data_IF_749348471011
#
_entry.id   IF_749348471011
#
_cell.length_a   1.000
_cell.length_b   1.000
_cell.length_c   1.000
_cell.angle_alpha   90.00
_cell.angle_beta   90.00
_cell.angle_gamma   90.00
#
_symmetry.space_group_name_H-M   'P 1'
#
loop_
_entity.id
_entity.type
_entity.pdbx_description
1 polymer ?
#
# COMPACT_ATOMS: atom_id res chain seq x y z
N UNK A 1 -10.26 -19.01 8.81
CA UNK A 1 -8.94 -19.60 8.75
C UNK A 1 -8.83 -20.27 7.03
N UNK A 2 -9.68 -19.88 5.87
CA UNK A 2 -9.56 -20.44 4.56
C UNK A 2 -8.99 -19.05 3.91
N UNK A 3 -9.44 -17.73 4.45
CA UNK A 3 -9.10 -16.32 4.52
C UNK A 3 -7.39 -15.96 3.81
N UNK A 4 -7.16 -16.46 5.01
CA UNK A 4 -5.75 -15.94 5.33
C UNK A 4 -5.06 -16.58 4.41
N UNK A 5 -4.72 -17.60 4.12
CA UNK A 5 -3.82 -18.72 2.50
C UNK A 5 -4.13 -17.60 1.85
N UNK A 6 -5.23 -17.03 0.88
CA UNK A 6 -5.73 -16.49 -0.10
C UNK A 6 -4.74 -14.69 -0.26
N UNK A 7 -5.24 -14.48 0.79
CA UNK A 7 -4.31 -12.82 1.44
C UNK A 7 -2.43 -13.41 0.89
N UNK A 8 -2.23 -14.47 1.61
CA UNK A 8 -1.23 -14.71 1.56
C UNK A 8 -0.58 -14.68 0.60
N UNK A 9 -1.08 -15.48 -1.00
CA UNK A 9 -0.83 -15.65 -1.88
C UNK A 9 -0.98 -14.40 -3.14
N UNK A 10 -2.01 -13.79 -2.49
CA UNK A 10 -2.79 -12.68 -3.72
C UNK A 10 -2.07 -11.00 -2.97
N UNK A 11 -1.92 -10.91 -2.52
CA UNK A 11 -1.32 -9.30 -2.00
C UNK A 11 0.52 -9.33 -2.09
N UNK A 12 1.19 -10.51 -2.16
CA UNK A 12 2.88 -10.42 -2.94
C UNK A 12 1.88 -10.05 -4.78
N UNK A 13 1.51 -10.91 -5.05
CA UNK A 13 1.57 -10.63 -6.68
C UNK A 13 0.89 -9.03 -6.96
N UNK A 14 -0.09 -8.73 -6.08
CA UNK A 14 -0.77 -7.29 -6.13
C UNK A 14 0.35 -6.35 -5.71
N UNK A 15 1.37 -6.42 -4.46
CA UNK A 15 2.50 -5.90 -5.08
C UNK A 15 3.60 -5.58 -5.99
N UNK A 16 4.19 -6.86 -6.62
CA UNK A 16 4.42 -7.07 -8.06
C UNK A 16 4.10 -5.83 -8.95
N UNK A 17 2.60 -6.13 -8.80
CA UNK A 17 2.03 -5.45 -10.38
C UNK A 17 1.99 -3.89 -9.65
N UNK A 18 1.80 -3.61 -8.67
CA UNK A 18 1.88 -1.85 -8.10
C UNK A 18 3.44 -1.43 -8.52
N UNK A 19 4.42 -2.34 -8.14
CA UNK A 19 6.08 -2.38 -8.56
C UNK A 19 6.25 -2.57 -9.94
N UNK A 20 5.38 -3.02 -10.55
CA UNK A 20 5.82 -2.65 -12.08
C UNK A 20 5.11 -2.27 -12.90
N UNK A 21 3.89 -1.35 -12.39
CA UNK A 21 3.11 -0.05 -12.88
C UNK A 21 3.90 1.10 -12.41
N UNK A 22 4.38 0.96 -11.29
CA UNK A 22 5.47 2.21 -10.94
C UNK A 22 6.96 2.23 -11.75
N UNK A 23 7.48 1.04 -12.12
CA UNK A 23 8.75 0.99 -12.58
C UNK A 23 8.02 1.52 -14.68
N UNK A 24 7.25 0.74 -15.52
CA UNK A 24 6.68 1.14 -16.32
C UNK A 24 6.06 2.78 -16.53
N UNK A 25 5.95 3.38 -15.91
CA UNK A 25 5.23 4.20 -16.18
C UNK A 25 3.88 4.82 -15.95
N UNK A 26 3.24 3.53 -15.08
CA UNK A 26 1.67 2.80 -15.56
C UNK A 26 0.72 3.73 -14.29
N UNK A 27 1.47 4.17 -13.12
CA UNK A 27 1.14 5.06 -11.82
C UNK A 27 0.19 6.43 -12.25
N UNK A 28 -1.12 6.68 -11.96
CA UNK A 28 -1.45 7.64 -12.17
C UNK A 28 -1.86 8.42 -10.60
N UNK A 29 -2.75 9.78 -10.19
CA UNK A 29 -3.33 9.99 -9.20
C UNK A 29 -4.24 10.86 -8.93
N UNK A 30 -5.18 10.61 -7.76
CA UNK A 30 -6.18 10.59 -7.72
C UNK A 30 -6.39 11.32 -6.30
N UNK A 31 -4.80 12.44 -5.65
CA UNK A 31 -5.04 12.33 -4.43
C UNK A 31 -5.95 12.81 -3.95
N UNK A 32 -6.43 12.74 -2.59
CA UNK A 32 -7.18 13.24 -1.40
C UNK A 32 -6.74 14.74 -0.66
N UNK A 33 -7.75 14.90 0.00
CA UNK A 33 -7.23 16.22 0.36
C UNK A 33 -6.27 16.20 1.54
N UNK A 34 -6.04 14.91 1.72
CA UNK A 34 -5.08 15.03 3.55
C UNK A 34 -4.33 14.52 2.36
N UNK A 35 -3.65 13.69 1.57
CA UNK A 35 -2.50 13.79 1.03
C UNK A 35 -2.19 14.87 0.57
N UNK A 36 -2.79 15.69 -0.01
CA UNK A 36 -2.25 17.27 -0.58
C UNK A 36 -1.96 18.12 0.23
N UNK A 37 -2.53 18.41 1.45
CA UNK A 37 -2.50 19.02 2.93
C UNK A 37 -1.18 18.37 3.51
N UNK A 38 -1.28 17.07 3.62
CA UNK A 38 0.19 16.52 4.02
C UNK A 38 1.47 16.75 3.26
N UNK A 39 1.42 17.46 1.72
CA UNK A 39 2.53 17.17 0.56
C UNK A 39 2.75 18.97 0.83
N UNK A 40 1.59 19.96 1.40
CA UNK A 40 2.05 21.23 1.43
C UNK A 40 2.51 21.37 2.58
N UNK A 41 1.92 20.82 3.87
CA UNK A 41 2.38 21.32 5.46
C UNK A 41 3.96 20.41 5.53
N UNK A 42 4.49 19.54 4.87
CA UNK A 42 5.75 19.00 5.02
C UNK A 42 6.81 19.57 3.82
N UNK A 43 6.62 20.28 2.89
CA UNK A 43 7.01 20.64 1.58
C UNK A 43 7.64 19.70 0.97
N UNK A 44 6.82 18.43 0.36
CA UNK A 44 7.39 17.25 0.04
C UNK A 44 6.81 17.16 -0.70
N UNK A 45 7.18 16.43 -2.33
CA UNK A 45 6.47 16.52 -3.81
C UNK A 45 5.82 15.07 -3.44
N UNK A 46 4.71 14.61 -4.44
CA UNK A 46 4.18 13.28 -4.67
C UNK A 46 4.90 12.76 -5.23
N UNK A 47 5.66 12.60 -6.02
CA UNK A 47 7.20 11.64 -6.47
C UNK A 47 7.99 11.27 -5.35
N UNK A 48 7.94 11.93 -4.69
CA UNK A 48 9.00 11.32 -3.49
C UNK A 48 8.00 10.22 -2.19
N UNK A 49 6.99 10.65 -2.56
CA UNK A 49 6.32 10.09 -1.61
C UNK A 49 6.08 8.77 -2.27
N UNK A 50 5.27 9.03 -3.27
CA UNK A 50 5.03 7.64 -4.17
C UNK A 50 6.19 6.63 -4.48
N UNK A 51 7.75 7.12 -4.46
CA UNK A 51 8.83 6.27 -4.76
C UNK A 51 9.35 5.65 -3.27
N UNK A 52 8.91 6.63 -1.70
CA UNK A 52 9.19 5.90 -0.69
C UNK A 52 7.84 4.64 -0.49
N UNK A 53 6.90 4.82 -0.74
CA UNK A 53 5.53 3.86 -0.72
C UNK A 53 5.88 2.81 -1.91
N UNK A 54 6.15 2.91 -3.12
CA UNK A 54 6.64 1.11 -3.46
C UNK A 54 7.34 1.09 -3.38
N UNK A 55 9.14 1.69 -2.82
CA UNK A 55 10.14 0.84 -2.49
C UNK A 55 9.82 0.26 -1.06
N UNK A 56 8.85 0.38 0.07
CA UNK A 56 8.86 -0.26 0.86
C UNK A 56 7.54 -0.90 0.89
N UNK A 57 6.70 -1.50 0.16
CA UNK A 57 5.36 -2.18 0.23
C UNK A 57 5.63 -3.82 0.06
N UNK A 58 7.12 -4.21 0.01
CA UNK A 58 6.98 -5.26 0.46
C UNK A 58 6.56 -5.79 2.25
N UNK A 59 7.85 -4.39 2.83
CA UNK A 59 7.99 -4.62 4.02
C UNK A 59 6.39 -3.78 4.71
N UNK A 60 5.21 -3.40 4.12
CA UNK A 60 3.97 -2.65 4.16
C UNK A 60 3.18 -3.82 5.61
N UNK A 61 2.70 -3.29 6.13
CA UNK A 61 1.57 -4.09 6.51
C UNK A 61 0.50 -4.18 5.66
N UNK A 62 -0.28 -5.06 5.38
CA UNK A 62 -1.41 -4.73 4.26
C UNK A 62 -2.96 -4.69 5.58
N UNK A 63 -3.76 -3.74 5.09
CA UNK A 63 -5.18 -3.35 6.30
C UNK A 63 -6.37 -3.70 5.32
N UNK A 64 -6.42 -3.25 4.58
CA UNK A 64 -7.58 -4.17 3.73
C UNK A 64 -7.69 -4.46 2.40
N UNK A 65 -8.87 -4.75 1.53
CA UNK A 65 -8.55 -4.88 0.59
C UNK A 65 -8.68 -6.48 0.07
N UNK A 66 -9.14 -7.32 -1.45
CA UNK A 66 -9.59 -6.48 -2.25
C UNK A 66 -11.07 -5.73 -1.75
N UNK A 67 -10.91 -4.69 -2.18
CA UNK A 67 -12.67 -4.02 -2.69
C UNK A 67 -12.92 -3.37 -3.75
N UNK A 68 -14.09 -4.10 -3.81
CA UNK A 68 -14.30 -3.24 -5.23
C UNK A 68 -14.55 -1.71 -4.91
N UNK A 69 -13.94 -0.93 -5.87
CA UNK A 69 -14.07 0.22 -6.29
C UNK A 69 -15.62 0.99 -6.55
N UNK A 70 -16.01 1.92 -5.57
CA UNK A 70 -17.36 2.23 -5.31
C UNK A 70 -17.99 2.92 -6.77
N UNK A 71 -17.09 3.56 -7.88
CA UNK A 71 -17.48 4.14 -8.96
C UNK A 71 -16.47 3.42 -10.38
N UNK A 72 -15.30 2.92 -10.27
CA UNK A 72 -14.85 2.17 -11.19
C UNK A 72 -15.02 0.43 -11.48
N UNK A 73 -15.76 0.37 -12.45
CA UNK A 73 -15.55 -0.90 -12.98
C UNK A 73 -14.01 -1.69 -12.94
N UNK A 74 -13.92 -3.48 -12.33
CA UNK A 74 -12.56 -4.01 -12.55
C UNK A 74 -11.64 -3.28 -12.03
N UNK A 75 -11.70 -2.66 -11.05
CA UNK A 75 -10.58 -1.74 -10.39
C UNK A 75 -10.97 -2.26 -8.72
N UNK A 76 -9.87 -2.71 -7.69
CA UNK A 76 -9.89 -3.54 -6.46
C UNK A 76 -8.66 -2.22 -6.21
N UNK A 77 -9.42 -2.10 -5.03
CA UNK A 77 -8.84 -1.22 -3.64
C UNK A 77 -8.13 -1.82 -2.78
N UNK A 78 -6.97 -1.92 -2.44
CA UNK A 78 -5.62 -2.39 -1.72
C UNK A 78 -5.05 -1.20 -0.91
N UNK A 79 -5.21 -1.01 0.66
CA UNK A 79 -4.41 -0.11 1.62
C UNK A 79 -3.56 -1.36 2.27
N UNK A 80 -2.42 -0.18 2.48
CA UNK A 80 -1.43 -0.78 3.15
C UNK A 80 -1.12 0.38 3.92
N UNK A 81 -0.20 -0.06 5.16
CA UNK A 81 0.77 0.92 5.80
C UNK A 81 2.07 0.59 5.83
N UNK A 82 2.64 1.76 5.37
CA UNK A 82 3.85 1.72 5.06
C UNK A 82 4.86 2.56 5.51
N UNK A 83 5.98 2.09 6.27
CA UNK A 83 6.93 3.07 7.03
C UNK A 83 7.81 4.04 5.98
N UNK A 84 7.23 5.39 6.36
CA UNK A 84 7.70 6.50 5.09
C UNK A 84 8.33 7.41 6.14
N UNK A 85 9.81 7.84 6.18
CA UNK A 85 10.41 8.55 6.64
C UNK A 85 10.24 8.60 8.53
N UNK A 86 10.35 7.46 8.70
CA UNK A 86 10.03 6.79 10.34
C UNK A 86 9.16 6.94 10.62
N UNK A 87 7.88 7.22 10.12
CA UNK A 87 6.52 7.00 10.45
C UNK A 87 5.61 6.18 9.81
N UNK A 88 4.74 5.65 10.17
CA UNK A 88 3.63 4.97 9.58
C UNK A 88 2.49 5.39 8.67
N UNK A 89 2.57 5.16 7.30
CA UNK A 89 1.80 5.90 6.12
C UNK A 89 0.69 4.88 6.11
N UNK A 90 -0.57 5.34 5.74
CA UNK A 90 -1.44 4.80 5.29
C UNK A 90 -1.82 4.89 3.78
N UNK A 91 -1.56 4.04 3.41
CA UNK A 91 -1.20 4.39 1.40
C UNK A 91 -2.28 3.29 0.58
N UNK A 92 -3.36 4.12 -0.02
CA UNK A 92 -4.35 3.68 -0.78
C UNK A 92 -3.77 3.97 -2.76
N UNK A 93 -4.19 2.37 -2.77
CA UNK A 93 -3.90 2.08 -4.10
C UNK A 93 -5.09 0.92 -4.95
N UNK A 94 -5.70 1.70 -6.16
CA UNK A 94 -6.58 1.20 -6.93
C UNK A 94 -5.74 0.81 -8.07
N UNK A 95 -5.83 -0.45 -8.10
CA UNK A 95 -5.24 -2.11 -9.21
C UNK A 95 -6.18 -1.85 -9.98
N UNK A 96 -5.90 -2.00 -11.56
CA UNK A 96 -6.41 -2.56 -12.35
C UNK A 96 -5.34 -2.62 -13.66
N UNK A 97 -6.11 -2.99 -14.43
CA UNK A 97 -5.44 -3.72 -16.26
C UNK A 97 -4.95 -2.85 -16.89
N UNK A 98 -5.67 -1.41 -16.68
CA UNK A 98 -4.54 -0.19 -17.11
C UNK A 98 -3.39 0.55 -16.66
N UNK A 99 -3.45 0.17 -15.14
CA UNK A 99 -2.26 0.34 -14.49
C UNK A 99 -3.12 0.77 -12.82
N UNK A 100 -2.13 1.56 -11.98
CA UNK A 100 -2.57 1.31 -10.87
C UNK A 100 -2.77 3.31 -10.27
N UNK A 101 -3.84 3.48 -9.58
CA UNK A 101 -4.06 4.84 -9.58
C UNK A 101 -3.62 5.01 -8.13
N UNK A 102 -2.68 5.99 -7.48
CA UNK A 102 -2.69 6.20 -5.81
C UNK A 102 -4.01 7.31 -5.64
N UNK A 103 -4.79 6.74 -4.61
CA UNK A 103 -5.80 7.80 -4.51
C UNK A 103 -5.53 8.60 -2.67
N UNK A 104 -4.26 7.98 -1.84
CA UNK A 104 -4.30 8.37 -1.03
C UNK A 104 -3.20 7.65 0.00
N UNK A 105 -2.44 9.09 0.21
CA UNK A 105 -1.32 8.59 1.52
C UNK A 105 -1.46 9.77 2.34
N UNK A 106 -1.11 9.35 3.80
CA UNK A 106 -1.03 10.16 5.32
C UNK A 106 -0.57 9.25 5.93
N UNK A 107 -0.06 10.08 7.42
CA UNK A 107 0.28 9.74 8.32
C UNK A 107 -0.68 8.44 8.99
N UNK A 108 -0.76 7.44 9.44
CA UNK A 108 -1.80 7.17 10.13
C UNK A 108 -2.20 7.55 11.79
N UNK A 109 -3.25 7.94 11.86
CA UNK A 109 -4.36 8.77 13.06
C UNK A 109 -3.94 7.58 14.26
N UNK A 110 -3.90 6.31 14.08
CA UNK A 110 -3.99 5.90 15.32
C UNK A 110 -2.78 4.27 15.33
N UNK A 111 -2.70 3.86 16.08
CA UNK A 111 -1.16 3.04 16.18
C UNK A 111 -1.44 1.83 15.38
N UNK A 112 -0.16 1.01 14.87
CA UNK A 112 -1.18 0.07 14.01
C UNK A 112 -1.49 -1.21 15.27
N UNK A 113 -2.70 -1.73 15.46
CA UNK A 113 -2.78 -2.98 16.08
C UNK A 113 -2.79 -4.63 15.45
N UNK A 114 -3.18 -4.78 15.66
CA UNK A 114 -2.97 -7.06 15.48
C UNK A 114 -3.91 -7.13 14.51
N UNK A 115 -4.91 -6.05 13.63
CA UNK A 115 -6.02 -6.73 13.01
C UNK A 115 -5.43 -6.44 11.69
N UNK A 116 -4.10 -6.07 11.78
CA UNK A 116 -3.39 -6.01 10.23
C UNK A 116 -2.63 -6.90 9.95
N UNK A 117 -2.44 -7.55 8.90
CA UNK A 117 -1.96 -8.75 8.69
C UNK A 117 -0.09 -8.02 8.15
N UNK A 118 0.42 -8.19 8.67
CA UNK A 118 2.23 -8.32 8.16
C UNK A 118 2.04 -8.95 7.34
N UNK A 119 2.78 -8.97 5.81
CA UNK A 119 3.38 -9.30 4.87
C UNK A 119 4.50 -9.70 5.30
N UNK A 120 5.35 -9.46 5.81
CA UNK A 120 6.72 -10.51 6.13
C UNK A 120 7.17 -10.65 7.81
N UNK A 121 6.55 -12.35 7.72
CA UNK A 121 6.96 -12.47 9.42
C UNK A 121 7.89 -13.70 8.98
N UNK A 122 8.14 -13.98 7.69
CA UNK A 122 9.41 -15.16 6.98
C UNK A 122 10.82 -14.97 6.92
N UNK A 123 11.37 -13.85 7.42
CA UNK A 123 12.67 -14.19 7.38
C UNK A 123 13.06 -13.98 8.62
N UNK A 124 14.05 -14.93 9.15
CA UNK A 124 14.82 -15.40 10.67
C UNK A 124 13.46 -15.75 12.03
N UNK A 125 14.03 -16.55 12.34
CA UNK A 125 14.55 -17.82 12.67
C UNK A 125 14.08 -18.80 12.78
N UNK A 126 14.49 -19.73 12.39
CA UNK A 126 14.25 -20.99 13.10
C UNK A 126 15.41 -21.47 14.60
N UNK A 127 14.75 -20.62 15.42
CA UNK A 127 15.26 -21.40 17.12
C UNK A 127 14.41 -22.96 17.17
N UNK A 128 14.83 -24.02 16.71
CA UNK A 128 14.87 -25.09 17.92
C UNK A 128 15.38 -25.07 18.98
N UNK A 129 14.18 -24.55 20.29
CA UNK A 129 14.81 -25.00 21.78
C UNK A 129 13.73 -25.95 22.61
#
# INVERSE_FOLDING_TARGET
MHTDNLYRQLIPLIIKQIEYDYATKRIDSNLHAKSRTYLSAHNVTYEKVLFEAVTHLEMAKFFRGPHAHHWLKNTEVFEFVVYISQIDFYVKFDVREGGTLIESFHPTEKMVDDSWIKLDENKGEFTND
#
